data_IF_437349219355
#
_entry.id   IF_437349219355
#
_cell.length_a   1.000
_cell.length_b   1.000
_cell.length_c   1.000
_cell.angle_alpha   90.00
_cell.angle_beta   90.00
_cell.angle_gamma   90.00
#
_symmetry.space_group_name_H-M   'P 1'
#
loop_
_entity.id
_entity.type
_entity.pdbx_description
1 polymer ?
#
# COMPACT_ATOMS: atom_id res chain seq x y z
N UNK A 1 -45.44 -16.20 -9.28
CA UNK A 1 -44.72 -15.28 -8.11
C UNK A 1 -43.44 -15.74 -8.96
N UNK A 2 -42.53 -14.82 -9.69
CA UNK A 2 -41.23 -15.38 -10.15
C UNK A 2 -40.36 -15.40 -9.14
N UNK A 3 -39.21 -16.14 -8.82
CA UNK A 3 -38.18 -15.74 -7.79
C UNK A 3 -37.39 -15.09 -8.88
N UNK A 4 -36.80 -13.56 -8.93
CA UNK A 4 -35.49 -13.09 -9.23
C UNK A 4 -34.59 -14.14 -8.88
N UNK A 5 -34.02 -14.20 -9.84
CA UNK A 5 -32.38 -14.77 -9.64
C UNK A 5 -31.29 -14.34 -8.45
N UNK A 6 -31.44 -14.71 -7.22
CA UNK A 6 -30.84 -14.14 -6.25
C UNK A 6 -29.26 -13.92 -6.55
N UNK A 7 -28.74 -12.70 -6.81
CA UNK A 7 -27.16 -12.65 -7.02
C UNK A 7 -26.61 -12.99 -5.98
N UNK A 8 -24.99 -13.75 -6.13
CA UNK A 8 -23.96 -13.86 -5.17
C UNK A 8 -24.27 -13.67 -3.85
N UNK A 9 -24.26 -12.36 -3.99
CA UNK A 9 -23.83 -11.10 -3.34
C UNK A 9 -25.13 -10.76 -1.96
N UNK A 10 -26.47 -11.29 -2.69
CA UNK A 10 -27.61 -11.36 -1.61
C UNK A 10 -27.81 -12.60 -0.90
N UNK A 11 -27.17 -13.70 -1.90
CA UNK A 11 -27.27 -14.89 -0.83
C UNK A 11 -26.19 -14.80 0.58
N UNK A 12 -25.37 -14.10 0.37
CA UNK A 12 -24.23 -13.79 1.11
C UNK A 12 -24.63 -13.29 2.65
N UNK A 13 -25.55 -11.78 2.14
CA UNK A 13 -26.22 -10.97 3.09
C UNK A 13 -26.74 -11.94 3.87
N UNK A 14 -27.98 -12.43 3.34
CA UNK A 14 -29.01 -13.47 4.39
C UNK A 14 -28.12 -14.41 5.33
N UNK A 15 -27.25 -15.08 4.00
CA UNK A 15 -26.75 -15.92 5.68
C UNK A 15 -25.63 -15.02 6.88
N UNK A 16 -25.35 -13.81 6.65
CA UNK A 16 -24.63 -13.07 7.37
C UNK A 16 -25.52 -12.66 8.59
N UNK A 17 -26.78 -12.30 8.20
CA UNK A 17 -28.00 -11.31 8.95
C UNK A 17 -28.35 -12.72 10.18
N UNK A 18 -28.69 -13.96 9.27
CA UNK A 18 -28.58 -15.19 10.05
C UNK A 18 -28.17 -15.52 11.24
N UNK A 19 -26.82 -15.46 10.90
CA UNK A 19 -25.58 -16.01 12.02
C UNK A 19 -25.39 -14.85 12.82
N UNK A 20 -25.26 -13.44 12.24
CA UNK A 20 -24.90 -12.16 13.16
C UNK A 20 -25.86 -11.91 14.22
N UNK A 21 -25.48 -13.04 14.84
CA UNK A 21 -26.68 -12.99 16.55
C UNK A 21 -25.84 -12.11 17.45
N UNK A 22 -26.50 -11.75 18.54
CA UNK A 22 -25.71 -10.75 19.64
C UNK A 22 -24.76 -11.80 20.36
N UNK A 23 -25.37 -13.23 20.55
CA UNK A 23 -24.42 -14.31 20.99
C UNK A 23 -22.76 -14.47 20.07
N UNK A 24 -23.22 -14.29 18.89
CA UNK A 24 -22.18 -14.34 17.96
C UNK A 24 -21.04 -13.32 18.00
N UNK A 25 -21.87 -11.71 17.83
CA UNK A 25 -21.16 -11.24 18.22
C UNK A 25 -20.13 -10.92 19.07
N UNK A 26 -21.19 -10.83 20.30
CA UNK A 26 -20.58 -11.10 22.39
C UNK A 26 -19.10 -11.61 22.10
N UNK A 27 -19.51 -13.51 21.50
CA UNK A 27 -17.98 -14.08 21.46
C UNK A 27 -16.49 -13.47 20.67
N UNK A 28 -16.99 -12.95 19.72
CA UNK A 28 -15.94 -11.99 18.53
C UNK A 28 -15.70 -10.85 19.24
N UNK A 29 -16.31 -9.80 20.14
CA UNK A 29 -15.43 -9.07 20.77
C UNK A 29 -15.05 -9.76 21.86
N UNK A 30 -15.66 -10.68 22.55
CA UNK A 30 -14.63 -11.32 23.81
C UNK A 30 -13.14 -12.36 23.10
N UNK A 31 -13.25 -12.34 22.49
CA UNK A 31 -11.71 -13.18 21.49
C UNK A 31 -11.01 -12.14 21.26
N UNK A 32 -11.64 -10.72 20.06
CA UNK A 32 -11.00 -9.68 20.13
C UNK A 32 -9.93 -8.95 21.40
N UNK A 33 -11.11 -8.51 22.18
CA UNK A 33 -10.39 -8.43 23.37
C UNK A 33 -9.46 -9.35 23.71
N UNK A 34 -9.51 -10.50 24.12
CA UNK A 34 -8.73 -11.38 25.04
C UNK A 34 -6.84 -11.42 24.05
N UNK A 35 -7.20 -11.44 22.20
CA UNK A 35 -6.19 -11.31 22.06
C UNK A 35 -5.56 -10.03 21.57
N UNK A 36 -6.03 -8.74 21.70
CA UNK A 36 -5.54 -7.89 21.87
C UNK A 36 -4.33 -7.29 23.10
N UNK A 37 -5.01 -7.63 24.21
CA UNK A 37 -4.40 -7.91 25.24
C UNK A 37 -2.92 -8.93 25.36
N UNK A 38 -2.88 -9.72 24.53
CA UNK A 38 -1.87 -10.49 24.40
C UNK A 38 -0.72 -9.81 23.19
N UNK A 39 -1.33 -9.28 22.23
CA UNK A 39 -0.69 -8.52 21.52
C UNK A 39 -0.12 -6.80 22.08
N UNK A 40 -0.84 -6.56 22.88
CA UNK A 40 -0.75 -5.22 23.80
C UNK A 40 0.63 -5.41 25.03
N UNK A 41 0.50 -6.80 24.97
CA UNK A 41 1.86 -7.02 25.85
C UNK A 41 3.16 -6.75 24.75
N UNK A 42 3.10 -7.02 23.43
CA UNK A 42 4.66 -6.87 22.56
C UNK A 42 4.42 -5.37 21.56
N UNK A 43 3.40 -4.54 22.00
CA UNK A 43 3.06 -3.19 21.09
C UNK A 43 3.14 -2.39 22.03
N UNK A 44 3.41 -1.53 21.95
CA UNK A 44 3.71 -0.03 22.55
C UNK A 44 2.61 0.72 22.95
N UNK A 45 2.49 0.91 23.95
CA UNK A 45 0.77 1.81 24.80
C UNK A 45 0.05 2.99 23.74
N UNK A 46 0.64 2.62 22.88
CA UNK A 46 0.07 4.13 22.01
C UNK A 46 -0.87 3.99 20.35
N UNK A 47 -0.31 3.07 19.70
CA UNK A 47 -0.58 2.51 18.27
C UNK A 47 -1.97 1.23 18.28
N UNK A 48 -2.88 1.32 19.33
CA UNK A 48 -3.83 0.06 19.47
C UNK A 48 -4.88 0.19 19.24
N UNK A 49 -4.86 0.29 17.74
CA UNK A 49 -6.48 0.30 16.86
C UNK A 49 -7.44 -0.40 18.34
N UNK A 50 -8.82 0.32 18.57
CA UNK A 50 -9.54 0.04 18.92
C UNK A 50 -10.17 -1.54 18.85
N UNK A 51 -10.79 -2.05 19.52
CA UNK A 51 -11.21 -3.58 19.65
C UNK A 51 -12.62 -3.80 18.63
N UNK A 52 -13.66 -2.29 18.89
CA UNK A 52 -14.40 -1.93 18.19
C UNK A 52 -13.85 -1.94 16.37
N UNK A 53 -13.32 -1.23 16.51
CA UNK A 53 -12.78 -0.71 14.79
C UNK A 53 -12.03 -2.00 14.42
N UNK A 54 -11.04 -2.70 14.90
CA UNK A 54 -11.07 -4.01 14.41
C UNK A 54 -12.20 -5.02 14.18
N UNK A 55 -12.94 -5.15 14.85
CA UNK A 55 -14.49 -6.11 14.85
C UNK A 55 -15.61 -5.18 13.25
N UNK A 56 -14.97 -3.96 14.09
CA UNK A 56 -16.06 -3.47 12.15
C UNK A 56 -15.71 -3.19 11.10
N UNK A 57 -14.04 -3.54 11.54
CA UNK A 57 -13.21 -3.61 9.62
C UNK A 57 -13.39 -4.81 9.18
N UNK A 58 -13.70 -6.61 10.04
CA UNK A 58 -13.90 -7.37 9.90
C UNK A 58 -15.23 -7.63 9.62
N UNK A 59 -16.28 -7.08 9.94
CA UNK A 59 -17.87 -7.02 9.22
C UNK A 59 -18.13 -5.99 7.67
N UNK A 60 -17.23 -5.05 7.84
CA UNK A 60 -17.63 -4.33 6.71
C UNK A 60 -16.60 -5.21 5.31
N UNK A 61 -14.88 -5.73 5.68
CA UNK A 61 -14.68 -6.25 4.93
C UNK A 61 -15.25 -7.50 4.28
N UNK A 62 -16.07 -7.96 4.96
CA UNK A 62 -16.98 -9.23 4.83
C UNK A 62 -18.10 -9.09 3.99
N UNK A 63 -18.65 -7.92 4.24
CA UNK A 63 -20.07 -7.40 3.60
C UNK A 63 -19.81 -6.74 2.42
N UNK A 64 -18.88 -6.12 1.94
CA UNK A 64 -18.05 -5.94 0.81
C UNK A 64 -17.61 -6.86 -0.24
N UNK A 65 -17.25 -7.81 0.51
CA UNK A 65 -16.74 -9.24 -0.78
C UNK A 65 -15.24 -9.15 -0.66
N UNK A 66 -14.62 -7.99 0.11
CA UNK A 66 -13.23 -8.16 0.51
C UNK A 66 -12.11 -9.46 1.12
N UNK A 67 -12.79 -9.64 2.37
CA UNK A 67 -13.06 -10.74 3.19
C UNK A 67 -14.09 -12.35 2.62
N UNK A 68 -13.40 -12.86 1.30
CA UNK A 68 -14.04 -14.32 1.17
C UNK A 68 -14.82 -15.09 2.82
N UNK A 69 -15.64 -15.16 2.17
CA UNK A 69 -16.57 -16.03 3.45
C UNK A 69 -17.95 -17.20 3.12
N UNK A 70 -17.35 -17.75 3.00
CA UNK A 70 -18.35 -19.49 2.78
C UNK A 70 -19.31 -20.08 3.87
N UNK A 71 -20.19 -19.81 3.96
CA UNK A 71 -21.40 -19.72 5.07
C UNK A 71 -21.94 -21.64 4.87
N UNK A 72 -21.41 -22.07 4.54
CA UNK A 72 -21.96 -23.69 4.27
C UNK A 72 -20.21 -24.30 5.10
N UNK A 73 -19.60 -23.50 4.44
CA UNK A 73 -17.57 -24.28 5.16
C UNK A 73 -17.30 -23.61 6.63
N UNK A 74 -17.72 -22.50 6.94
CA UNK A 74 -17.14 -21.94 8.48
C UNK A 74 -18.49 -20.85 8.65
N UNK A 75 -18.74 -20.77 10.44
CA UNK A 75 -19.58 -19.56 11.15
C UNK A 75 -19.42 -18.74 10.30
N UNK A 76 -19.96 -17.94 10.56
CA UNK A 76 -19.18 -16.17 10.45
C UNK A 76 -18.67 -15.68 12.09
N UNK A 77 -18.85 -16.56 12.74
CA UNK A 77 -18.38 -16.06 14.18
C UNK A 77 -16.44 -16.26 14.12
N UNK A 78 -16.70 -17.81 14.04
CA UNK A 78 -15.13 -18.34 13.27
C UNK A 78 -14.07 -17.17 12.42
N UNK A 79 -15.05 -17.32 11.56
CA UNK A 79 -14.60 -16.42 10.48
C UNK A 79 -13.98 -15.01 10.57
N UNK A 80 -14.84 -14.61 11.19
CA UNK A 80 -14.17 -13.03 11.97
C UNK A 80 -13.40 -13.38 13.02
N UNK A 81 -13.23 -13.64 13.91
CA UNK A 81 -12.53 -14.32 14.33
C UNK A 81 -11.13 -14.42 13.68
N UNK A 82 -10.70 -15.80 12.74
CA UNK A 82 -9.79 -15.79 12.19
C UNK A 82 -9.01 -14.50 11.20
N UNK A 83 -10.44 -13.68 10.69
CA UNK A 83 -9.56 -12.35 10.34
C UNK A 83 -9.14 -11.12 11.19
N UNK A 84 -9.41 -10.84 12.42
CA UNK A 84 -9.42 -10.25 13.45
C UNK A 84 -7.68 -10.74 13.99
N UNK A 85 -7.47 -12.11 13.91
CA UNK A 85 -5.97 -12.63 14.29
C UNK A 85 -5.17 -12.43 13.45
N UNK A 86 -5.15 -12.68 11.89
CA UNK A 86 -4.88 -12.39 10.94
C UNK A 86 -4.54 -11.23 11.17
N UNK A 87 -5.33 -9.97 10.95
CA UNK A 87 -4.95 -8.48 11.29
C UNK A 87 -3.90 -8.00 12.37
N UNK A 88 -3.72 -9.03 13.34
CA UNK A 88 -2.98 -8.88 14.58
C UNK A 88 -1.83 -9.57 14.84
N UNK A 89 -1.87 -10.66 13.63
CA UNK A 89 -0.57 -11.38 13.76
C UNK A 89 0.46 -10.16 12.52
N UNK A 90 -0.27 -9.97 11.72
CA UNK A 90 0.26 -8.80 10.84
C UNK A 90 0.88 -7.76 11.32
N UNK A 91 0.22 -7.26 12.33
CA UNK A 91 0.74 -6.17 12.37
C UNK A 91 2.06 -6.26 13.85
N UNK A 92 1.81 -7.41 14.26
CA UNK A 92 2.77 -8.32 15.40
C UNK A 92 3.89 -7.73 14.61
N UNK A 93 3.99 -8.74 13.34
CA UNK A 93 5.42 -8.95 12.26
C UNK A 93 5.55 -7.74 11.45
N UNK A 94 4.98 -6.60 11.53
CA UNK A 94 4.86 -5.35 11.10
C UNK A 94 5.66 -4.53 12.15
N UNK A 95 5.31 -4.40 13.54
CA UNK A 95 6.09 -4.05 14.49
C UNK A 95 7.41 -4.43 14.69
N UNK A 96 7.55 -6.03 14.86
CA UNK A 96 8.96 -6.43 15.12
C UNK A 96 9.78 -5.74 14.14
N UNK A 97 9.20 -6.08 12.73
CA UNK A 97 9.97 -5.86 11.34
C UNK A 97 10.23 -4.06 11.47
N UNK A 98 9.40 -3.09 12.20
CA UNK A 98 9.75 -1.89 11.79
C UNK A 98 9.63 -1.46 13.18
N UNK A 99 10.71 -1.29 13.95
CA UNK A 99 10.80 -0.82 15.62
C UNK A 99 10.12 0.50 15.15
N UNK A 100 9.40 0.91 16.22
CA UNK A 100 9.30 2.19 16.22
C UNK A 100 10.19 3.26 16.57
N UNK A 101 10.81 4.17 16.23
CA UNK A 101 11.82 5.01 16.84
C UNK A 101 11.05 6.08 17.00
N UNK A 102 10.52 6.70 18.30
CA UNK A 102 9.86 8.06 19.14
C UNK A 102 11.03 9.19 18.09
N UNK A 103 10.35 10.20 17.48
CA UNK A 103 11.07 11.21 16.91
C UNK A 103 11.58 12.02 18.57
N UNK A 104 10.59 12.08 19.55
CA UNK A 104 10.58 12.81 20.56
C UNK A 104 11.50 12.43 21.96
N UNK A 105 12.43 10.76 21.02
CA UNK A 105 13.59 10.24 22.19
C UNK A 105 14.20 10.96 21.85
N UNK A 106 14.77 12.21 22.51
CA UNK A 106 15.86 13.13 22.70
C UNK A 106 17.41 12.30 22.99
N UNK A 107 17.29 11.35 23.54
CA UNK A 107 18.57 10.73 23.98
C UNK A 107 19.17 10.06 23.03
N UNK A 108 18.72 9.91 21.68
CA UNK A 108 19.41 8.87 20.35
C UNK A 108 19.69 9.92 19.54
N UNK A 109 20.84 10.02 19.43
CA UNK A 109 21.84 11.40 18.50
C UNK A 109 21.05 11.00 16.94
N UNK A 110 20.50 11.90 16.45
CA UNK A 110 19.50 11.86 15.28
C UNK A 110 20.81 11.81 14.24
N UNK A 111 22.22 12.36 14.35
CA UNK A 111 23.45 11.51 14.02
C UNK A 111 23.73 9.90 13.74
N UNK A 112 23.54 9.49 14.63
CA UNK A 112 23.71 8.14 14.60
C UNK A 112 22.32 7.46 13.94
N UNK A 113 21.01 7.80 13.56
CA UNK A 113 19.74 7.51 12.72
C UNK A 113 19.88 7.94 11.30
N UNK A 114 20.62 8.77 10.83
CA UNK A 114 20.73 9.14 9.96
C UNK A 114 22.13 8.73 9.38
N UNK A 115 23.39 8.52 10.02
CA UNK A 115 24.42 7.33 9.31
C UNK A 115 24.17 6.17 9.18
N UNK A 116 23.02 5.28 9.99
CA UNK A 116 22.57 4.06 10.17
C UNK A 116 21.69 3.89 9.02
N UNK A 117 20.61 5.14 8.57
CA UNK A 117 19.29 4.79 7.30
C UNK A 117 20.44 5.37 6.11
N UNK A 118 21.30 5.67 5.73
CA UNK A 118 22.49 5.99 5.22
C UNK A 118 23.14 4.63 4.90
N UNK A 119 23.74 4.12 5.90
CA UNK A 119 24.14 2.77 5.36
C UNK A 119 23.09 1.85 4.74
N UNK A 120 21.92 2.14 5.67
CA UNK A 120 21.53 0.59 5.12
C UNK A 120 20.62 0.83 3.69
N UNK A 121 20.13 2.53 3.54
CA UNK A 121 20.02 2.69 2.26
C UNK A 121 21.21 2.61 0.77
N UNK A 122 22.49 2.68 1.49
CA UNK A 122 23.47 2.47 0.41
C UNK A 122 23.93 1.00 0.80
N UNK A 123 24.04 -0.05 1.49
CA UNK A 123 23.90 -1.32 1.61
C UNK A 123 22.80 -1.98 0.72
N UNK A 124 21.47 -1.35 0.40
CA UNK A 124 20.88 -2.29 -0.14
C UNK A 124 20.90 -1.51 -1.90
N UNK A 125 21.15 -0.92 -2.06
CA UNK A 125 22.00 -0.11 -3.50
C UNK A 125 23.28 -0.85 -3.88
N UNK A 126 23.91 -0.80 -3.06
CA UNK A 126 24.91 -2.09 -3.32
C UNK A 126 25.10 -3.30 -3.89
N UNK A 127 23.83 -3.99 -3.27
CA UNK A 127 23.95 -5.46 -3.42
C UNK A 127 23.32 -6.20 -5.08
N UNK A 128 24.05 -6.04 -6.19
CA UNK A 128 23.40 -6.60 -7.31
C UNK A 128 22.03 -6.26 -8.14
N UNK A 129 21.37 -5.47 -7.62
CA UNK A 129 19.88 -4.77 -7.80
C UNK A 129 20.25 -3.20 -9.14
N UNK A 130 21.11 -2.97 -8.45
CA UNK A 130 21.24 -1.56 -8.91
C UNK A 130 21.73 -2.57 -11.03
N UNK A 131 22.11 -2.82 -11.54
CA UNK A 131 22.54 -3.08 -12.98
C UNK A 131 20.70 -3.61 -13.31
N UNK A 132 20.27 -4.30 -12.71
CA UNK A 132 18.73 -5.17 -12.76
C UNK A 132 17.72 -3.82 -12.91
N UNK A 133 17.92 -2.63 -11.88
CA UNK A 133 16.82 -1.78 -12.02
C UNK A 133 17.31 -0.28 -13.14
N UNK A 134 18.78 -0.58 -13.15
CA UNK A 134 19.23 0.57 -14.16
C UNK A 134 18.62 -0.23 -15.78
N UNK A 135 18.30 -1.24 -16.15
CA UNK A 135 18.00 -2.08 -17.07
C UNK A 135 16.72 -2.39 -17.25
N UNK A 136 16.09 -2.28 -16.31
CA UNK A 136 14.33 -1.94 -16.02
C UNK A 136 14.17 -0.93 -16.64
N UNK A 137 15.05 0.53 -16.07
CA UNK A 137 14.36 1.99 -15.86
C UNK A 137 14.69 2.20 -17.39
N UNK A 138 15.99 2.13 -17.61
CA UNK A 138 16.54 2.07 -19.20
C UNK A 138 15.26 1.59 -20.17
N UNK A 139 14.55 0.34 -20.17
CA UNK A 139 13.82 -0.27 -20.98
C UNK A 139 12.49 0.70 -20.80
N UNK A 140 11.79 1.30 -19.49
CA UNK A 140 10.72 2.15 -19.73
C UNK A 140 10.63 3.05 -19.83
N UNK A 141 11.84 3.76 -19.68
CA UNK A 141 11.79 4.97 -20.23
C UNK A 141 12.34 4.93 -22.33
N UNK A 142 12.65 3.96 -22.83
CA UNK A 142 12.63 3.49 -24.06
C UNK A 142 10.92 3.12 -24.57
N UNK A 143 10.17 2.65 -23.79
CA UNK A 143 8.72 2.17 -24.03
C UNK A 143 7.94 3.44 -23.97
N UNK A 144 8.24 4.26 -23.18
CA UNK A 144 7.54 5.71 -22.70
C UNK A 144 7.74 6.20 -24.32
N UNK A 145 9.34 6.56 -24.63
CA UNK A 145 9.83 7.84 -25.37
C UNK A 145 8.62 6.85 -27.06
N UNK A 146 8.36 5.56 -26.83
CA UNK A 146 7.56 5.17 -28.12
C UNK A 146 5.81 5.63 -27.92
N UNK A 147 5.73 5.56 -26.79
CA UNK A 147 4.19 6.28 -26.70
C UNK A 147 4.26 7.93 -26.86
N UNK A 148 5.02 7.89 -26.32
CA UNK A 148 4.85 9.80 -26.37
C UNK A 148 4.99 10.21 -27.69
N UNK A 149 5.52 9.76 -28.68
CA UNK A 149 5.10 9.67 -29.88
C UNK A 149 6.21 11.42 -30.39
N UNK A 150 5.50 13.05 -30.67
CA UNK A 150 6.16 14.00 -30.76
C UNK A 150 5.71 14.52 -29.92
N UNK A 151 5.43 14.65 -29.10
CA UNK A 151 5.05 15.80 -27.42
C UNK A 151 6.46 16.28 -27.05
N UNK A 152 7.02 16.77 -27.58
CA UNK A 152 8.26 17.91 -27.69
C UNK A 152 8.62 17.66 -25.97
N UNK A 153 7.61 18.55 -25.38
CA UNK A 153 7.43 18.87 -24.00
C UNK A 153 7.75 17.27 -22.96
N UNK A 154 6.87 16.43 -23.44
CA UNK A 154 7.43 15.47 -22.06
C UNK A 154 8.82 14.30 -23.36
N UNK A 155 8.99 14.49 -24.33
CA UNK A 155 10.37 14.15 -24.37
C UNK A 155 11.79 14.80 -23.80
N UNK A 156 11.32 16.21 -23.20
CA UNK A 156 12.55 17.13 -22.72
C UNK A 156 12.35 16.10 -21.40
N UNK A 157 11.36 15.86 -20.81
CA UNK A 157 10.90 15.60 -19.27
C UNK A 157 11.96 13.86 -19.36
N UNK A 158 11.71 13.52 -20.13
CA UNK A 158 12.35 11.90 -20.15
C UNK A 158 13.94 12.13 -20.57
N UNK A 159 14.57 13.05 -20.78
CA UNK A 159 15.84 13.09 -21.79
C UNK A 159 15.91 13.91 -20.15
N UNK A 160 15.79 14.46 -19.63
CA UNK A 160 16.52 15.30 -18.20
C UNK A 160 16.25 14.02 -17.05
N UNK A 161 15.41 13.59 -17.25
CA UNK A 161 15.39 12.03 -15.94
C UNK A 161 15.92 11.24 -16.70
N UNK A 162 16.68 10.50 -17.87
CA UNK A 162 17.74 10.12 -18.14
C UNK A 162 19.13 10.42 -18.08
N UNK A 163 19.12 11.70 -17.82
CA UNK A 163 20.53 12.39 -17.53
C UNK A 163 20.65 12.05 -16.15
N UNK A 164 20.13 12.29 -14.88
CA UNK A 164 19.96 12.38 -14.13
C UNK A 164 19.17 13.09 -12.64
N UNK A 165 18.44 14.11 -13.88
CA UNK A 165 17.60 15.02 -12.99
C UNK A 165 16.46 15.05 -12.24
N UNK A 166 16.20 14.81 -11.07
CA UNK A 166 15.32 14.32 -10.72
C UNK A 166 14.01 15.34 -10.05
N UNK A 167 15.02 16.76 -10.03
CA UNK A 167 14.58 17.93 -9.00
C UNK A 167 13.95 18.69 -10.22
N UNK A 168 12.44 18.97 -9.56
CA UNK A 168 11.30 19.80 -10.33
C UNK A 168 12.54 21.57 -11.28
N UNK A 169 12.99 22.30 -10.11
CA UNK A 169 14.17 23.53 -10.17
C UNK A 169 15.40 23.10 -11.45
N UNK A 170 15.83 22.11 -11.04
CA UNK A 170 17.07 21.48 -11.96
C UNK A 170 15.98 20.85 -13.57
N UNK A 171 15.12 20.35 -13.24
CA UNK A 171 14.67 19.64 -14.89
C UNK A 171 14.02 20.64 -15.54
N UNK A 172 13.56 22.17 -15.11
CA UNK A 172 13.29 23.23 -15.92
C UNK A 172 14.55 24.06 -15.86
N UNK A 173 15.42 24.28 -15.22
CA UNK A 173 16.58 24.59 -16.19
C UNK A 173 17.09 24.34 -16.67
N UNK A 174 17.17 23.16 -16.95
CA UNK A 174 18.02 22.22 -18.34
C UNK A 174 16.83 21.76 -19.27
N UNK A 175 15.56 22.31 -19.40
CA UNK A 175 14.66 21.91 -20.10
C UNK A 175 14.26 23.54 -20.83
N UNK A 176 14.74 24.65 -19.83
CA UNK A 176 14.15 25.81 -20.36
C UNK A 176 12.36 25.95 -20.34
N UNK A 177 11.90 25.22 -19.75
CA UNK A 177 10.30 25.16 -19.82
C UNK A 177 10.36 25.67 -18.43
N UNK A 178 8.89 26.57 -18.51
CA UNK A 178 8.11 27.25 -17.55
C UNK A 178 7.33 26.28 -16.58
N UNK A 179 6.96 26.74 -15.67
CA UNK A 179 6.56 25.86 -14.09
C UNK A 179 5.22 25.45 -14.35
N UNK A 180 3.95 25.93 -15.70
CA UNK A 180 3.07 25.75 -15.99
C UNK A 180 3.20 24.55 -17.26
N UNK A 181 4.07 24.60 -18.21
CA UNK A 181 4.61 23.45 -19.17
C UNK A 181 4.96 22.21 -18.09
N UNK A 182 5.79 22.57 -17.40
CA UNK A 182 6.53 21.30 -16.66
C UNK A 182 5.31 21.12 -15.93
N UNK A 183 4.36 21.33 -15.29
CA UNK A 183 3.19 20.73 -14.94
C UNK A 183 2.18 20.01 -15.74
N UNK A 184 1.92 20.34 -16.76
CA UNK A 184 1.39 20.29 -17.99
C UNK A 184 1.88 18.72 -19.04
N UNK A 185 3.37 18.77 -18.93
CA UNK A 185 4.43 17.85 -19.43
C UNK A 185 3.84 16.31 -18.17
N UNK A 186 4.53 16.63 -16.94
CA UNK A 186 4.12 15.68 -15.93
C UNK A 186 2.74 15.29 -16.18
N UNK A 187 1.84 15.86 -15.98
CA UNK A 187 0.43 15.29 -16.32
C UNK A 187 0.23 14.18 -17.21
N UNK A 188 0.84 14.67 -18.38
CA UNK A 188 0.60 14.16 -19.56
C UNK A 188 1.51 12.72 -18.96
N UNK A 189 2.49 12.98 -18.95
CA UNK A 189 3.61 11.40 -18.76
C UNK A 189 2.80 10.45 -18.08
N UNK A 190 2.43 11.04 -16.38
CA UNK A 190 1.41 10.22 -15.76
C UNK A 190 0.46 9.47 -16.81
N UNK A 191 -0.23 9.99 -17.34
CA UNK A 191 -1.62 9.61 -18.13
C UNK A 191 -0.89 8.56 -19.01
N UNK A 192 0.32 8.66 -19.60
CA UNK A 192 1.06 7.80 -20.43
C UNK A 192 1.91 6.43 -19.59
N UNK A 193 2.60 6.53 -18.40
CA UNK A 193 2.78 5.58 -17.76
C UNK A 193 1.30 4.61 -17.64
N UNK A 194 0.45 5.18 -17.10
CA UNK A 194 -0.94 4.40 -17.18
C UNK A 194 -1.26 3.34 -17.72
N UNK A 195 -0.81 4.04 -19.47
CA UNK A 195 -0.98 2.39 -20.67
C UNK A 195 -0.12 1.13 -20.47
N UNK A 196 1.00 2.15 -19.80
CA UNK A 196 2.36 0.27 -19.67
C UNK A 196 1.49 -0.58 -19.36
N UNK A 197 1.76 -1.96 -19.80
CA UNK A 197 1.54 -3.15 -18.95
C UNK A 197 1.67 -2.87 -17.45
N UNK A 198 1.56 -3.63 -16.97
CA UNK A 198 0.95 -3.34 -15.32
C UNK A 198 2.39 -4.03 -14.91
N UNK A 199 3.09 -4.88 -15.42
CA UNK A 199 4.69 -4.88 -14.80
C UNK A 199 5.42 -4.05 -14.25
N UNK A 200 5.05 -3.03 -15.63
CA UNK A 200 6.39 -1.96 -15.63
C UNK A 200 5.32 -0.55 -15.09
N UNK A 201 4.45 -0.38 -15.45
CA UNK A 201 3.66 0.74 -14.76
C UNK A 201 3.68 1.40 -13.28
N UNK A 202 3.93 0.52 -12.21
CA UNK A 202 3.89 0.85 -10.78
C UNK A 202 5.52 1.35 -10.74
N UNK A 203 6.32 0.72 -11.15
CA UNK A 203 7.78 1.26 -11.42
C UNK A 203 8.00 2.64 -12.27
N UNK A 204 6.91 2.67 -13.11
CA UNK A 204 7.08 4.32 -14.42
C UNK A 204 6.25 5.20 -13.01
N UNK A 205 4.93 4.70 -11.87
CA UNK A 205 4.76 6.03 -11.71
C UNK A 205 5.74 6.03 -10.43
N UNK A 206 6.02 4.89 -9.83
CA UNK A 206 7.02 5.40 -8.95
C UNK A 206 8.19 6.41 -9.01
N UNK A 207 9.15 5.92 -10.41
CA UNK A 207 10.22 6.92 -10.85
C UNK A 207 9.72 8.52 -10.92
N UNK A 208 8.06 8.40 -11.25
CA UNK A 208 7.93 10.04 -12.15
C UNK A 208 7.45 10.89 -10.66
N UNK A 209 6.77 10.14 -9.60
CA UNK A 209 6.15 10.83 -8.62
C UNK A 209 7.13 11.10 -7.88
#
# INVERSE_FOLDING_TARGET
MDQQPHTPQQLWRNAFDKQASDATMAAVYKYAASISRRVAAHTRKGDSISIDDRVQAAIVGTLEGRLTWDPERIDLGRHLMSQIKTALTHELRHAKKFPHVSIDDEGKNADDLDAQVTDVLAAQRATADDDVIAAQLSETLAQLRILTGQDEPVLLLLEAFSAGYTEKPDVMKVTSMSSRTYHNARQRLVRLAKKLPIEVREAAIHAIT
#
